data_IF_931906360296
#
_entry.id   IF_931906360296
#
_cell.length_a   1.000
_cell.length_b   1.000
_cell.length_c   1.000
_cell.angle_alpha   90.00
_cell.angle_beta   90.00
_cell.angle_gamma   90.00
#
_symmetry.space_group_name_H-M   'P 1'
#
loop_
_entity.id
_entity.type
_entity.pdbx_description
1 polymer ?
#
# COMPACT_ATOMS: atom_id res chain seq x y z
N UNK A 1 5.21 26.11 -30.98
CA UNK A 1 3.59 25.25 -31.39
C UNK A 1 3.24 25.05 -29.92
N UNK A 2 1.53 25.49 -30.10
CA UNK A 2 1.16 25.82 -28.48
C UNK A 2 1.01 24.03 -28.00
N UNK A 3 0.20 23.74 -26.93
CA UNK A 3 0.30 22.21 -26.25
C UNK A 3 -1.20 21.89 -27.39
N UNK A 4 -1.55 20.29 -27.53
CA UNK A 4 -2.56 19.87 -27.74
C UNK A 4 -3.76 20.09 -27.07
N UNK A 5 -4.89 20.11 -26.94
CA UNK A 5 -6.05 20.48 -26.76
C UNK A 5 -7.09 18.97 -26.43
N UNK A 6 -7.44 18.49 -25.24
CA UNK A 6 -7.97 17.19 -25.19
C UNK A 6 -9.41 17.75 -24.40
N UNK A 7 -10.97 17.46 -25.50
CA UNK A 7 -12.06 18.41 -25.33
C UNK A 7 -12.77 16.77 -25.20
N UNK A 8 -13.42 17.34 -23.26
CA UNK A 8 -14.77 15.88 -23.04
C UNK A 8 -15.73 15.76 -23.41
N UNK A 9 -16.73 15.15 -23.57
CA UNK A 9 -17.75 15.06 -24.18
C UNK A 9 -19.07 15.32 -23.53
N UNK A 10 -19.77 15.92 -23.77
CA UNK A 10 -21.09 17.01 -22.77
C UNK A 10 -21.36 15.83 -21.46
N UNK A 11 -21.32 16.53 -20.37
CA UNK A 11 -21.80 15.58 -19.24
C UNK A 11 -21.04 14.62 -18.71
N UNK A 12 -19.39 14.40 -19.56
CA UNK A 12 -18.29 13.86 -18.82
C UNK A 12 -17.76 14.65 -18.17
N UNK A 13 -16.31 14.17 -17.52
CA UNK A 13 -15.26 14.68 -16.46
C UNK A 13 -15.97 14.92 -14.97
N UNK A 14 -17.12 14.26 -14.92
CA UNK A 14 -17.77 14.11 -13.54
C UNK A 14 -16.65 14.21 -12.33
N UNK A 15 -15.50 13.03 -12.41
CA UNK A 15 -14.50 12.43 -11.64
C UNK A 15 -14.09 14.09 -11.46
N UNK A 16 -12.86 14.31 -12.61
CA UNK A 16 -12.34 15.30 -12.69
C UNK A 16 -12.55 16.69 -12.11
N UNK A 17 -14.06 17.27 -12.16
CA UNK A 17 -14.63 18.32 -11.36
C UNK A 17 -14.86 18.04 -10.06
N UNK A 18 -15.38 16.68 -9.44
CA UNK A 18 -15.27 16.30 -8.29
C UNK A 18 -13.76 16.27 -7.03
N UNK A 19 -12.71 16.25 -8.23
CA UNK A 19 -11.42 16.35 -7.18
C UNK A 19 -10.65 14.91 -7.90
N UNK A 20 -11.12 14.11 -8.64
CA UNK A 20 -10.24 13.68 -9.06
C UNK A 20 -8.99 13.63 -10.16
N UNK A 21 -8.41 12.70 -10.66
CA UNK A 21 -7.07 13.72 -11.55
C UNK A 21 -7.33 12.27 -13.10
N UNK A 22 -8.26 11.06 -13.21
CA UNK A 22 -8.07 10.65 -14.57
C UNK A 22 -9.31 11.08 -15.27
N UNK A 23 -9.13 10.84 -16.31
CA UNK A 23 -10.09 10.98 -17.71
C UNK A 23 -9.42 9.75 -18.47
N UNK A 24 -10.42 9.16 -18.62
CA UNK A 24 -10.84 7.68 -19.49
C UNK A 24 -11.24 8.48 -20.64
N UNK A 25 -10.63 7.08 -21.84
CA UNK A 25 -10.71 6.96 -23.11
C UNK A 25 -11.90 7.46 -23.53
N UNK A 26 -13.70 6.76 -22.95
CA UNK A 26 -14.73 7.00 -23.24
C UNK A 26 -15.08 8.50 -22.91
N UNK A 27 -14.26 9.14 -22.05
CA UNK A 27 -14.86 10.50 -21.37
C UNK A 27 -14.55 11.99 -23.27
N UNK A 28 -13.16 11.45 -24.09
CA UNK A 28 -12.64 12.14 -24.60
C UNK A 28 -13.71 12.43 -26.17
N UNK A 29 -14.15 13.93 -26.36
CA UNK A 29 -14.84 13.88 -27.29
C UNK A 29 -13.78 14.31 -28.67
N UNK A 30 -12.56 15.01 -28.20
CA UNK A 30 -11.44 15.58 -29.80
C UNK A 30 -10.35 15.60 -28.96
N UNK A 31 -9.60 15.29 -29.65
CA UNK A 31 -8.05 15.81 -29.58
C UNK A 31 -7.28 17.12 -30.52
N UNK A 32 -7.26 17.47 -30.56
CA UNK A 32 -7.05 18.82 -31.47
C UNK A 32 -5.48 19.44 -31.11
N UNK A 33 -4.45 19.02 -32.45
CA UNK A 33 -3.08 19.36 -32.02
C UNK A 33 -2.25 18.15 -32.04
N UNK A 34 -1.01 18.54 -32.22
CA UNK A 34 0.08 17.42 -32.19
C UNK A 34 0.53 17.02 -31.22
N UNK A 35 0.86 15.84 -30.92
CA UNK A 35 1.40 15.27 -29.56
C UNK A 35 1.92 14.15 -29.87
N UNK A 36 2.98 13.75 -28.96
CA UNK A 36 2.95 12.02 -28.91
C UNK A 36 2.73 11.95 -27.36
N UNK A 37 2.48 10.49 -27.03
CA UNK A 37 2.39 10.14 -25.86
C UNK A 37 2.84 10.40 -24.86
N UNK A 38 2.61 10.87 -23.45
CA UNK A 38 3.87 11.30 -22.13
C UNK A 38 3.87 13.06 -22.67
N UNK A 39 3.14 13.41 -23.32
CA UNK A 39 3.29 15.10 -23.58
C UNK A 39 2.49 15.25 -22.49
N UNK A 40 2.34 16.99 -22.60
CA UNK A 40 1.85 17.68 -21.55
C UNK A 40 0.19 18.23 -22.67
N UNK A 41 -0.71 17.77 -22.05
CA UNK A 41 -2.07 18.59 -22.96
C UNK A 41 -2.93 19.39 -22.07
N UNK A 42 -3.67 20.62 -23.04
CA UNK A 42 -4.92 21.62 -22.21
C UNK A 42 -6.00 20.13 -22.10
N UNK A 43 -6.76 20.53 -21.03
CA UNK A 43 -8.29 19.55 -20.90
C UNK A 43 -9.16 20.26 -20.54
N UNK A 44 -9.64 20.62 -21.96
CA UNK A 44 -11.37 21.83 -21.66
C UNK A 44 -12.58 20.38 -21.01
N UNK A 45 -13.37 21.43 -21.01
CA UNK A 45 -14.64 20.51 -20.96
C UNK A 45 -15.81 20.76 -22.52
N UNK A 46 -16.67 20.33 -22.21
CA UNK A 46 -17.54 20.03 -23.66
C UNK A 46 -18.20 21.98 -24.67
N UNK A 47 -17.75 22.80 -23.45
CA UNK A 47 -17.22 24.42 -23.77
C UNK A 47 -16.69 24.74 -24.14
N UNK A 48 -15.60 24.47 -23.78
CA UNK A 48 -14.21 25.15 -24.21
C UNK A 48 -13.86 25.75 -22.81
N UNK A 49 -14.41 25.16 -21.70
CA UNK A 49 -13.94 25.53 -20.44
C UNK A 49 -12.51 25.04 -19.61
N UNK A 50 -11.54 25.52 -19.15
CA UNK A 50 -10.30 25.11 -19.15
C UNK A 50 -10.47 24.16 -17.70
N UNK A 51 -10.31 22.88 -17.64
CA UNK A 51 -10.14 22.01 -16.68
C UNK A 51 -8.25 22.12 -16.27
N UNK A 52 -7.81 22.45 -16.55
CA UNK A 52 -6.36 21.94 -16.23
C UNK A 52 -5.48 21.40 -17.42
N UNK A 53 -4.22 20.91 -17.34
CA UNK A 53 -3.33 20.26 -17.81
C UNK A 53 -2.70 18.64 -17.78
N UNK A 54 -2.37 17.99 -18.36
CA UNK A 54 -2.17 16.45 -17.87
C UNK A 54 -1.36 16.03 -19.03
N UNK A 55 -0.66 14.94 -18.45
CA UNK A 55 -0.26 13.81 -19.51
C UNK A 55 -1.40 13.55 -20.37
N UNK A 56 -0.94 12.98 -21.53
CA UNK A 56 -1.65 12.42 -22.53
C UNK A 56 -0.88 10.98 -22.63
N UNK A 57 -1.56 9.95 -22.71
CA UNK A 57 -1.06 8.68 -23.18
C UNK A 57 -2.16 7.48 -23.88
N UNK A 58 -2.43 7.75 -25.41
CA UNK A 58 -3.61 6.50 -25.81
C UNK A 58 -3.34 5.42 -25.68
N UNK A 59 -2.47 5.04 -25.07
CA UNK A 59 -2.32 3.58 -25.35
C UNK A 59 -3.14 2.93 -23.57
N UNK A 60 -3.23 3.69 -23.17
CA UNK A 60 -3.65 3.45 -21.56
C UNK A 60 -5.11 3.65 -22.00
N UNK A 61 -6.42 3.40 -21.04
CA UNK A 61 -7.55 3.71 -20.81
C UNK A 61 -7.38 4.64 -19.69
N UNK A 62 -6.72 4.97 -19.24
CA UNK A 62 -6.66 6.48 -18.39
C UNK A 62 -5.80 7.84 -19.19
N UNK A 63 -6.47 7.72 -20.25
CA UNK A 63 -5.61 8.28 -21.61
C UNK A 63 -5.14 9.66 -20.76
N UNK A 64 -5.74 10.57 -20.20
CA UNK A 64 -5.33 11.96 -19.06
C UNK A 64 -5.38 11.46 -18.12
N UNK A 65 -4.38 12.02 -17.31
CA UNK A 65 -3.89 11.91 -15.95
C UNK A 65 -3.20 13.82 -15.56
N UNK A 66 -4.09 14.10 -14.71
CA UNK A 66 -4.18 15.72 -14.52
C UNK A 66 -3.22 15.83 -13.94
N UNK A 67 -2.08 16.90 -14.00
CA UNK A 67 -1.02 17.50 -13.17
C UNK A 67 -1.85 18.55 -12.68
N UNK A 68 -2.01 19.81 -13.19
CA UNK A 68 -2.70 21.30 -12.45
C UNK A 68 -4.09 21.46 -13.24
N UNK A 69 -4.79 21.93 -12.25
CA UNK A 69 -6.05 22.48 -12.67
C UNK A 69 -6.41 24.09 -13.27
N UNK A 70 -5.11 24.47 -13.18
CA UNK A 70 -4.63 25.65 -13.61
C UNK A 70 -4.07 25.57 -14.96
N UNK A 71 -4.45 25.65 -15.91
CA UNK A 71 -3.99 26.12 -17.06
C UNK A 71 -2.63 26.89 -17.51
N UNK A 72 -2.72 27.86 -16.54
CA UNK A 72 -1.66 28.47 -16.81
C UNK A 72 -0.20 28.07 -16.05
N UNK A 73 -0.35 26.83 -15.03
CA UNK A 73 0.67 26.47 -14.35
C UNK A 73 2.01 26.45 -15.52
N UNK A 74 3.08 26.43 -15.64
CA UNK A 74 4.70 26.17 -16.14
C UNK A 74 4.74 24.67 -15.61
N UNK A 75 4.28 23.37 -16.41
CA UNK A 75 5.47 22.24 -15.78
C UNK A 75 6.28 21.89 -16.23
N UNK A 76 7.42 22.74 -15.22
CA UNK A 76 9.30 22.32 -15.34
C UNK A 76 9.57 21.98 -13.94
N UNK A 77 10.72 22.22 -13.83
CA UNK A 77 11.50 21.75 -12.77
C UNK A 77 11.16 22.03 -11.23
N UNK A 78 10.65 23.48 -11.41
CA UNK A 78 9.94 24.67 -9.99
C UNK A 78 9.05 24.17 -9.76
N UNK A 79 8.26 23.67 -10.53
CA UNK A 79 6.68 23.05 -10.34
C UNK A 79 6.90 21.80 -9.49
N UNK A 80 7.62 20.77 -10.05
CA UNK A 80 7.99 19.29 -9.19
C UNK A 80 8.82 19.17 -8.45
N UNK A 81 9.86 20.39 -8.52
CA UNK A 81 10.62 20.76 -7.03
C UNK A 81 9.58 20.94 -5.62
N UNK A 82 8.72 21.97 -6.02
CA UNK A 82 7.61 22.30 -4.93
C UNK A 82 6.60 21.41 -4.40
N UNK A 83 6.43 20.54 -5.42
CA UNK A 83 5.74 18.91 -5.37
C UNK A 83 6.32 18.25 -4.76
N UNK A 84 7.67 17.90 -4.65
CA UNK A 84 8.27 17.12 -3.58
C UNK A 84 8.40 17.74 -2.55
N UNK A 85 8.86 18.84 -2.07
CA UNK A 85 8.78 19.52 -0.79
C UNK A 85 7.60 19.41 -0.17
N UNK A 86 5.99 19.72 -0.53
CA UNK A 86 5.29 19.88 0.30
C UNK A 86 5.02 18.26 0.16
N UNK A 87 5.22 17.44 -0.65
CA UNK A 87 5.05 15.67 -0.25
C UNK A 87 5.93 15.51 1.13
N UNK A 88 7.16 15.81 1.06
CA UNK A 88 8.14 15.74 2.37
C UNK A 88 8.11 15.60 3.68
N UNK A 89 7.42 17.81 3.16
CA UNK A 89 7.00 18.45 4.39
C UNK A 89 5.49 17.90 5.09
N UNK A 90 4.74 17.09 4.54
CA UNK A 90 3.43 16.42 4.88
C UNK A 90 4.29 14.60 5.72
N UNK A 91 5.31 14.59 4.90
CA UNK A 91 5.46 13.31 6.02
C UNK A 91 6.08 13.65 7.41
N UNK A 92 6.65 14.75 7.59
CA UNK A 92 7.54 14.84 8.37
C UNK A 92 6.67 15.36 9.71
N UNK A 93 5.56 15.50 8.91
CA UNK A 93 4.43 16.35 9.92
C UNK A 93 3.42 14.99 10.61
N UNK A 94 3.17 13.74 9.59
CA UNK A 94 2.41 12.72 9.76
C UNK A 94 2.92 11.01 10.37
N UNK A 95 4.05 11.02 10.10
CA UNK A 95 4.92 9.98 9.91
C UNK A 95 6.49 9.74 10.51
N UNK A 96 6.90 8.76 11.07
CA UNK A 96 8.12 8.32 11.01
C UNK A 96 8.79 8.43 9.91
N UNK A 97 10.00 10.02 9.33
CA UNK A 97 10.26 9.45 8.08
C UNK A 97 11.66 8.57 8.00
N UNK A 98 11.95 7.90 9.50
CA UNK A 98 13.10 6.95 8.99
C UNK A 98 12.79 5.89 7.86
N UNK A 99 11.76 5.18 7.65
CA UNK A 99 11.53 4.41 6.53
C UNK A 99 9.87 4.99 6.14
N UNK A 100 9.82 5.33 5.37
CA UNK A 100 8.43 6.09 4.57
C UNK A 100 8.37 5.68 3.05
N UNK A 101 6.55 5.89 2.89
CA UNK A 101 6.63 6.21 1.69
C UNK A 101 6.44 7.82 1.47
N UNK A 102 7.87 8.29 0.14
CA UNK A 102 7.45 9.57 0.43
C UNK A 102 7.04 10.21 -0.70
N UNK A 103 6.36 9.69 -1.67
CA UNK A 103 5.78 9.90 -2.87
C UNK A 103 4.32 8.99 -3.20
N UNK A 104 3.50 9.17 -3.10
CA UNK A 104 1.75 8.30 -3.21
C UNK A 104 1.28 8.23 -4.32
N UNK A 105 1.80 8.72 -5.79
CA UNK A 105 0.78 8.51 -6.83
C UNK A 105 0.25 9.95 -6.86
N UNK A 106 -1.36 9.45 -7.19
CA UNK A 106 -2.02 11.03 -7.63
C UNK A 106 -2.75 11.59 -6.19
N UNK A 107 -2.32 10.73 -4.67
CA UNK A 107 -2.56 11.03 -4.02
C UNK A 107 -1.56 12.69 -2.89
N UNK A 108 -0.49 12.44 -3.85
CA UNK A 108 0.82 13.40 -3.90
C UNK A 108 1.10 14.52 -5.14
N UNK A 109 0.03 13.84 -5.71
CA UNK A 109 -0.47 14.51 -7.38
C UNK A 109 1.01 14.56 -8.47
N UNK A 110 1.57 13.86 -8.39
CA UNK A 110 2.22 12.73 -9.19
C UNK A 110 1.84 11.32 -9.81
N UNK A 111 0.81 11.70 -10.63
CA UNK A 111 0.47 10.22 -11.27
C UNK A 111 1.03 9.17 -11.61
N UNK A 112 0.81 8.17 -11.20
CA UNK A 112 1.53 6.87 -11.37
C UNK A 112 3.09 7.04 -11.31
N UNK A 113 3.47 8.01 -9.96
CA UNK A 113 4.86 7.77 -9.48
C UNK A 113 4.49 7.40 -7.87
N UNK A 114 5.21 6.09 -7.69
CA UNK A 114 5.77 5.87 -5.80
C UNK A 114 7.25 6.23 -5.54
N UNK A 115 7.55 6.35 -4.28
CA UNK A 115 8.93 6.55 -4.28
C UNK A 115 8.80 6.09 -2.55
N UNK A 116 9.28 5.19 -2.02
CA UNK A 116 9.89 4.85 -0.73
C UNK A 116 11.17 4.36 -0.63
N UNK A 117 11.09 5.41 0.98
CA UNK A 117 12.44 5.62 1.46
C UNK A 117 12.48 4.21 2.59
N UNK A 118 13.96 3.87 2.39
CA UNK A 118 13.92 2.80 3.31
C UNK A 118 15.08 3.02 3.71
N UNK A 119 15.37 3.85 5.41
CA UNK A 119 16.75 4.45 5.57
C UNK A 119 17.50 5.15 4.89
N UNK A 120 18.08 5.50 4.21
CA UNK A 120 19.08 5.87 3.19
C UNK A 120 19.09 5.48 1.94
N UNK A 121 18.34 4.72 1.64
CA UNK A 121 17.94 3.89 -0.12
C UNK A 121 16.17 4.48 -0.80
N UNK A 122 16.51 5.24 -1.81
CA UNK A 122 15.14 5.56 -2.21
C UNK A 122 14.50 4.00 -3.28
N UNK A 123 13.24 3.57 -3.29
CA UNK A 123 12.91 2.46 -3.88
C UNK A 123 12.09 3.26 -4.76
N UNK A 124 11.85 3.20 -6.67
CA UNK A 124 10.73 3.93 -7.14
C UNK A 124 10.01 3.18 -7.60
N UNK A 125 8.75 3.42 -8.17
CA UNK A 125 8.00 3.03 -8.93
C UNK A 125 7.20 3.83 -10.28
N UNK A 126 7.55 3.88 -11.14
CA UNK A 126 7.01 4.57 -12.42
C UNK A 126 5.90 3.69 -13.13
N UNK A 127 4.82 4.06 -12.97
CA UNK A 127 3.77 3.27 -13.66
C UNK A 127 2.74 3.93 -14.63
N UNK A 128 3.17 4.99 -15.28
CA UNK A 128 2.69 5.94 -15.92
C UNK A 128 3.61 6.36 -17.13
N UNK A 129 3.44 6.50 -18.29
CA UNK A 129 3.96 6.89 -19.28
C UNK A 129 4.77 8.77 -19.49
N UNK A 130 3.85 9.67 -19.00
CA UNK A 130 4.40 10.81 -18.70
C UNK A 130 4.89 11.27 -17.73
N UNK A 131 5.06 10.29 -16.41
CA UNK A 131 5.78 10.89 -15.35
C UNK A 131 6.88 10.09 -15.41
N UNK A 132 6.64 8.60 -16.41
CA UNK A 132 7.93 8.01 -16.14
C UNK A 132 9.25 8.98 -16.98
N UNK A 133 8.87 10.00 -17.69
CA UNK A 133 9.99 10.60 -18.78
C UNK A 133 10.88 11.94 -17.69
N UNK A 134 9.43 11.99 -16.62
CA UNK A 134 10.43 13.28 -15.60
C UNK A 134 11.16 12.31 -14.27
N UNK A 135 11.30 10.95 -14.60
CA UNK A 135 11.10 10.10 -13.30
C UNK A 135 12.38 10.58 -12.64
N UNK A 136 13.30 10.56 -13.38
CA UNK A 136 15.07 10.93 -13.24
C UNK A 136 15.12 12.04 -12.50
N UNK A 137 14.66 13.56 -13.08
CA UNK A 137 14.64 14.98 -12.62
C UNK A 137 13.67 14.96 -11.03
N UNK A 138 12.74 14.25 -11.06
CA UNK A 138 12.04 14.16 -9.35
C UNK A 138 13.05 13.57 -8.64
N UNK A 139 14.04 12.06 -8.77
CA UNK A 139 14.41 11.72 -7.73
C UNK A 139 15.82 12.55 -7.26
N UNK A 140 16.32 13.45 -8.31
CA UNK A 140 17.33 13.88 -7.96
C UNK A 140 16.49 15.37 -7.56
N UNK A 141 15.78 15.98 -7.48
CA UNK A 141 14.87 17.05 -6.94
C UNK A 141 14.88 16.60 -5.24
N UNK A 142 13.95 15.19 -5.24
CA UNK A 142 13.97 14.39 -3.89
C UNK A 142 15.23 14.83 -3.63
N UNK A 143 16.58 13.95 -3.72
CA UNK A 143 18.10 13.75 -2.92
C UNK A 143 18.42 14.94 -2.34
N UNK A 144 18.04 16.01 -3.23
CA UNK A 144 18.27 17.95 -2.87
C UNK A 144 17.52 17.99 -1.53
N UNK A 145 15.85 17.77 -1.59
CA UNK A 145 15.46 18.20 -0.60
C UNK A 145 15.54 17.40 0.73
N UNK A 146 15.98 16.08 0.24
CA UNK A 146 16.02 15.39 2.01
C UNK A 146 17.64 15.66 2.49
N UNK A 147 18.46 15.85 1.44
CA UNK A 147 19.90 16.54 2.00
C UNK A 147 20.03 18.11 2.55
N UNK A 148 18.78 18.97 2.19
CA UNK A 148 18.93 19.97 3.28
C UNK A 148 18.20 19.65 4.73
N UNK A 149 17.63 18.29 4.34
CA UNK A 149 17.35 17.79 6.04
C UNK A 149 17.91 17.07 6.94
N UNK A 150 19.60 17.18 6.23
CA UNK A 150 20.72 16.28 6.50
C UNK A 150 20.30 14.85 6.49
N UNK A 151 19.66 14.36 4.87
CA UNK A 151 19.28 13.31 5.06
C UNK A 151 20.41 12.83 3.69
N UNK A 152 21.19 12.09 3.79
CA UNK A 152 21.81 11.40 2.56
C UNK A 152 21.37 10.09 1.44
N UNK A 153 20.82 10.36 0.66
CA UNK A 153 21.09 8.99 0.03
C UNK A 153 22.13 8.54 -0.18
N UNK A 154 22.01 6.97 0.07
CA UNK A 154 22.88 6.21 -0.45
C UNK A 154 22.58 5.60 -1.55
N UNK A 155 21.60 5.40 -2.26
CA UNK A 155 21.78 4.81 -3.78
C UNK A 155 19.81 4.48 -4.39
N UNK A 156 19.67 4.43 -5.54
CA UNK A 156 18.59 4.76 -5.63
C UNK A 156 17.54 2.93 -6.81
N UNK A 157 16.64 2.68 -6.38
CA UNK A 157 16.38 1.17 -6.90
C UNK A 157 14.88 1.17 -7.58
N UNK A 158 14.67 0.82 -9.14
CA UNK A 158 13.71 1.38 -9.66
C UNK A 158 13.10 -0.24 -9.61
N UNK A 159 12.04 -0.44 -9.30
CA UNK A 159 10.69 -1.53 -9.03
C UNK A 159 9.70 -1.16 -10.02
N UNK A 160 9.68 -0.66 -10.92
CA UNK A 160 8.94 -0.12 -11.84
C UNK A 160 8.57 -1.67 -13.13
N UNK A 161 8.45 -3.06 -12.40
CA UNK A 161 8.46 -4.36 -12.38
C UNK A 161 6.75 -4.86 -12.64
N UNK A 162 5.57 -3.90 -12.23
CA UNK A 162 4.77 -3.93 -12.33
C UNK A 162 3.66 -4.35 -13.85
N UNK A 163 2.68 -5.13 -13.99
CA UNK A 163 2.45 -5.69 -15.05
C UNK A 163 1.32 -3.96 -15.69
N UNK A 164 0.96 -3.65 -14.58
CA UNK A 164 0.22 -2.25 -15.18
C UNK A 164 1.67 -1.08 -16.50
N UNK A 165 2.32 -1.13 -16.46
CA UNK A 165 3.62 -0.43 -17.11
C UNK A 165 2.72 -1.21 -19.06
N UNK A 166 2.73 -2.26 -19.09
CA UNK A 166 2.09 -2.57 -19.93
C UNK A 166 0.99 -2.46 -21.10
N UNK A 167 -0.07 -1.54 -19.68
CA UNK A 167 -0.61 -0.92 -20.21
C UNK A 167 -1.01 0.55 -20.74
N UNK A 168 0.29 0.71 -20.33
CA UNK A 168 0.85 2.20 -20.81
C UNK A 168 1.86 2.16 -21.83
N UNK A 169 2.09 0.96 -22.39
CA UNK A 169 2.94 1.00 -23.50
C UNK A 169 4.49 0.80 -23.13
N UNK A 170 4.83 0.33 -22.16
CA UNK A 170 5.85 0.63 -21.27
C UNK A 170 6.77 -0.61 -20.74
N UNK A 171 8.06 -0.92 -20.92
CA UNK A 171 8.87 -2.06 -21.26
C UNK A 171 8.40 -1.62 -19.26
N UNK A 172 8.71 -3.34 -18.33
CA UNK A 172 9.21 -3.63 -17.90
C UNK A 172 10.60 -3.33 -17.23
N UNK A 173 11.18 -2.63 -16.07
CA UNK A 173 12.55 -1.96 -15.72
C UNK A 173 12.28 -2.57 -14.05
N UNK A 174 13.30 -2.90 -13.77
CA UNK A 174 14.13 -3.32 -12.72
C UNK A 174 15.50 -3.06 -12.40
N UNK A 175 15.88 -2.47 -11.99
CA UNK A 175 17.38 -1.99 -11.68
C UNK A 175 17.85 -0.87 -10.78
N UNK A 176 19.11 -0.65 -10.64
CA UNK A 176 20.29 0.74 -10.13
C UNK A 176 19.69 2.06 -11.11
N UNK A 177 19.34 3.10 -10.00
CA UNK A 177 19.59 4.26 -10.64
C UNK A 177 20.26 4.97 -10.21
N UNK A 178 21.68 4.43 -10.98
CA UNK A 178 23.30 4.98 -10.94
C UNK A 178 23.81 4.15 -9.82
N UNK A 179 24.82 4.84 -8.79
CA UNK A 179 25.77 3.48 -8.43
C UNK A 179 24.79 2.16 -7.82
N UNK A 180 25.48 0.91 -8.01
CA UNK A 180 25.63 -0.28 -7.42
C UNK A 180 25.32 0.04 -5.74
N UNK A 181 24.68 -0.89 -4.87
CA UNK A 181 24.89 -0.56 -3.32
C UNK A 181 24.46 -1.88 -2.79
N UNK A 182 24.38 -2.80 -2.11
CA UNK A 182 23.95 -3.73 -0.86
C UNK A 182 22.36 -3.86 -0.89
N UNK A 183 21.26 -4.88 -1.70
CA UNK A 183 19.99 -4.08 -2.41
C UNK A 183 19.70 -4.82 -0.59
N UNK A 184 19.84 -5.54 0.37
CA UNK A 184 19.57 -5.75 1.77
C UNK A 184 19.83 -4.50 3.07
N UNK A 185 18.26 -3.68 3.08
CA UNK A 185 18.50 -2.56 3.59
C UNK A 185 18.00 -3.04 5.07
N UNK A 186 18.93 -2.26 6.45
CA UNK A 186 18.21 -2.54 7.00
C UNK A 186 17.52 -1.21 7.70
N UNK A 187 16.15 -1.65 7.94
CA UNK A 187 15.52 -0.47 8.93
C UNK A 187 15.25 -0.54 10.12
N UNK A 188 14.46 0.58 10.90
CA UNK A 188 13.95 -0.12 12.20
C UNK A 188 12.39 0.76 11.96
N UNK A 189 11.36 0.27 12.61
CA UNK A 189 9.99 0.54 12.47
C UNK A 189 9.08 0.09 13.66
N UNK A 190 8.40 0.82 14.67
CA UNK A 190 8.29 0.41 16.38
C UNK A 190 8.99 -0.11 17.07
N UNK A 191 10.10 -0.19 16.76
CA UNK A 191 11.47 -0.53 17.53
C UNK A 191 11.74 -1.75 16.93
N UNK A 192 11.40 -2.40 16.22
CA UNK A 192 11.75 -3.46 15.61
C UNK A 192 12.38 -3.12 14.15
N UNK A 193 13.27 -4.02 13.88
CA UNK A 193 14.61 -3.85 13.05
C UNK A 193 14.17 -5.13 12.46
N UNK A 194 14.11 -4.46 10.55
CA UNK A 194 13.94 -5.53 9.90
C UNK A 194 14.93 -5.21 8.49
N UNK A 195 15.32 -6.42 7.94
CA UNK A 195 16.06 -6.56 6.55
C UNK A 195 15.26 -6.64 5.81
N UNK A 196 15.43 -4.97 4.75
CA UNK A 196 14.54 -5.08 3.62
C UNK A 196 15.06 -5.57 1.84
N UNK A 197 14.33 -6.40 1.50
CA UNK A 197 14.93 -6.53 0.07
C UNK A 197 14.52 -5.85 -0.46
N UNK A 198 15.53 -4.59 -1.32
CA UNK A 198 15.10 -4.25 -2.23
C UNK A 198 14.70 -4.25 -3.66
N UNK A 199 15.65 -5.61 -3.98
CA UNK A 199 16.09 -5.74 -5.24
C UNK A 199 14.59 -7.07 -5.33
N UNK A 200 14.75 -7.63 -4.73
CA UNK A 200 13.87 -8.96 -5.05
C UNK A 200 12.75 -9.46 -3.98
N UNK A 201 12.58 -8.55 -2.97
CA UNK A 201 11.32 -8.76 -2.04
C UNK A 201 10.35 -8.22 -2.75
N UNK A 202 8.68 -7.95 -1.94
CA UNK A 202 7.34 -7.90 -2.34
C UNK A 202 7.35 -5.98 -2.76
N UNK A 203 6.73 -6.04 -4.08
CA UNK A 203 6.43 -4.69 -4.15
C UNK A 203 7.69 -3.91 -4.07
N UNK A 204 7.91 -3.00 -3.41
CA UNK A 204 8.66 -1.99 -2.83
C UNK A 204 10.08 -2.73 -2.13
N UNK A 205 9.60 -3.66 -1.14
CA UNK A 205 10.34 -4.34 -0.52
C UNK A 205 9.73 -4.43 0.68
N UNK A 206 9.00 -4.07 1.58
CA UNK A 206 8.45 -4.04 2.33
C UNK A 206 6.89 -3.10 2.45
N UNK A 207 6.00 -3.53 3.61
CA UNK A 207 4.79 -2.80 3.42
C UNK A 207 4.60 -1.84 4.45
N UNK A 208 4.64 -0.75 3.95
CA UNK A 208 4.89 0.46 4.83
C UNK A 208 3.45 1.08 5.33
N UNK A 209 2.85 0.87 4.47
CA UNK A 209 0.96 1.17 4.77
C UNK A 209 0.57 0.32 6.24
N UNK A 210 0.83 -0.45 6.62
CA UNK A 210 0.67 -0.79 7.95
C UNK A 210 1.25 -0.86 9.11
N UNK A 211 2.35 -0.09 9.26
CA UNK A 211 2.92 0.27 10.11
C UNK A 211 2.44 1.08 11.65
N UNK A 212 1.35 1.40 11.50
CA UNK A 212 0.52 1.93 12.72
C UNK A 212 -0.28 1.03 12.89
N UNK A 213 -0.43 -0.03 12.31
CA UNK A 213 -1.55 -1.22 12.60
C UNK A 213 -0.83 -2.28 12.71
N UNK A 214 0.39 -2.38 12.60
CA UNK A 214 1.48 -3.41 13.24
C UNK A 214 1.86 -2.71 14.86
N UNK A 215 1.83 -1.35 15.02
CA UNK A 215 1.98 -0.93 16.46
C UNK A 215 0.79 -0.89 17.29
N UNK A 216 -0.46 -0.94 16.53
CA UNK A 216 -1.98 -0.94 17.23
C UNK A 216 -2.12 -2.32 18.01
N UNK A 217 -1.23 -3.48 17.51
CA UNK A 217 -1.58 -4.66 18.11
C UNK A 217 -1.01 -5.13 19.31
N UNK A 218 0.32 -4.04 19.33
CA UNK A 218 1.24 -4.31 20.29
C UNK A 218 0.54 -3.95 21.98
N UNK A 219 -0.23 -3.28 22.26
CA UNK A 219 -0.97 -2.75 23.34
C UNK A 219 -1.54 -4.11 23.96
N UNK A 220 -1.69 -4.73 23.14
CA UNK A 220 -2.60 -6.27 23.45
C UNK A 220 -1.99 -7.88 23.51
N UNK A 221 -0.46 -7.38 23.24
CA UNK A 221 0.60 -8.76 22.53
C UNK A 221 1.37 -8.97 24.27
N UNK A 222 1.17 -8.09 25.60
CA UNK A 222 2.23 -8.38 26.81
C UNK A 222 1.49 -9.87 27.44
N UNK A 223 2.46 -10.76 27.65
CA UNK A 223 1.87 -12.16 28.08
C UNK A 223 1.13 -13.10 27.28
N UNK A 224 0.50 -12.45 26.05
CA UNK A 224 -0.04 -13.18 25.08
C UNK A 224 0.31 -14.17 24.29
N UNK A 225 -0.02 -15.42 24.15
CA UNK A 225 -0.21 -16.76 22.82
C UNK A 225 -0.60 -15.96 21.73
N UNK A 226 0.25 -15.75 20.72
CA UNK A 226 -0.22 -15.30 19.23
C UNK A 226 0.00 -15.92 18.19
N UNK A 227 -0.91 -16.11 17.49
CA UNK A 227 -0.58 -16.36 16.36
C UNK A 227 -1.08 -15.22 15.01
N UNK A 228 -0.20 -15.20 14.08
CA UNK A 228 -0.47 -14.25 13.01
C UNK A 228 -0.42 -14.90 11.75
N UNK A 229 -0.99 -15.17 10.97
CA UNK A 229 -1.62 -15.40 9.86
C UNK A 229 -1.24 -14.88 8.93
N UNK A 230 -0.50 -15.58 7.26
CA UNK A 230 -0.17 -14.33 6.11
C UNK A 230 1.59 -13.83 6.83
N UNK A 231 2.20 -13.98 7.62
CA UNK A 231 3.02 -13.32 8.04
C UNK A 231 4.12 -12.47 7.59
N UNK A 232 4.43 -13.28 6.12
CA UNK A 232 5.08 -12.26 5.46
C UNK A 232 6.87 -12.57 6.40
N UNK A 233 7.43 -11.66 6.12
CA UNK A 233 8.53 -10.99 6.85
C UNK A 233 8.33 -10.99 8.27
N UNK A 234 7.31 -11.72 8.26
CA UNK A 234 7.14 -11.43 9.93
C UNK A 234 6.83 -10.27 10.73
N UNK A 235 6.61 -9.30 9.86
CA UNK A 235 6.08 -7.70 10.64
C UNK A 235 5.29 -7.59 11.64
N UNK A 236 3.99 -8.19 12.05
CA UNK A 236 2.97 -8.24 12.59
C UNK A 236 3.86 -9.12 14.32
N UNK A 237 4.04 -10.52 13.46
CA UNK A 237 4.66 -10.92 14.39
C UNK A 237 6.01 -11.17 15.79
N UNK A 238 6.88 -9.90 14.75
CA UNK A 238 7.44 -9.42 15.63
C UNK A 238 7.53 -8.17 16.66
N UNK A 239 6.53 -7.44 16.06
CA UNK A 239 5.94 -5.99 16.89
C UNK A 239 5.21 -6.73 18.29
N UNK A 240 4.63 -8.02 17.83
CA UNK A 240 3.87 -8.78 19.03
C UNK A 240 5.02 -8.88 19.78
N UNK A 241 6.34 -10.19 19.36
CA UNK A 241 7.17 -10.28 20.55
C UNK A 241 8.32 -9.29 21.39
N UNK A 242 8.03 -8.33 20.66
CA UNK A 242 8.80 -6.82 20.79
C UNK A 242 7.75 -6.31 22.22
N UNK A 243 6.70 -6.63 21.76
CA UNK A 243 5.45 -6.07 23.01
C UNK A 243 5.66 -6.92 24.28
N UNK A 244 6.52 -7.74 24.67
CA UNK A 244 6.04 -9.06 25.57
C UNK A 244 5.34 -10.08 25.37
N UNK A 245 4.95 -10.53 24.00
CA UNK A 245 3.93 -12.04 23.92
C UNK A 245 5.05 -12.91 24.53
N UNK A 246 4.43 -13.69 25.81
CA UNK A 246 4.69 -15.12 25.97
C UNK A 246 5.25 -15.81 25.14
N UNK A 247 4.35 -16.43 23.60
CA UNK A 247 4.92 -16.92 22.28
C UNK A 247 3.85 -16.40 21.13
N UNK A 248 4.80 -16.47 19.89
CA UNK A 248 4.15 -15.66 18.99
C UNK A 248 4.75 -17.19 17.56
N UNK A 249 3.46 -17.42 17.19
CA UNK A 249 3.62 -18.39 15.60
C UNK A 249 3.15 -17.37 14.86
N UNK A 250 4.29 -17.08 13.76
CA UNK A 250 3.83 -17.02 12.75
C UNK A 250 3.90 -17.46 10.91
N UNK A 251 2.70 -17.19 10.25
CA UNK A 251 2.79 -18.39 9.75
C UNK A 251 2.19 -17.89 8.17
N UNK A 252 3.22 -18.30 7.14
CA UNK A 252 3.01 -17.91 5.79
C UNK A 252 3.40 -19.31 4.66
N UNK A 253 3.29 -19.10 3.38
CA UNK A 253 3.13 -20.29 2.55
C UNK A 253 4.11 -20.07 1.97
N UNK A 254 4.84 -18.71 1.87
CA UNK A 254 6.28 -18.67 1.13
C UNK A 254 8.00 -19.05 1.97
N UNK A 255 8.38 -19.91 1.61
CA UNK A 255 9.53 -20.86 2.78
C UNK A 255 10.51 -19.52 2.74
N UNK A 256 10.87 -18.78 1.55
CA UNK A 256 11.55 -17.28 1.26
C UNK A 256 11.18 -16.22 2.77
N UNK A 257 9.95 -16.13 2.56
CA UNK A 257 9.41 -15.26 3.28
C UNK A 257 9.67 -15.53 4.90
N UNK A 258 9.50 -16.61 5.13
CA UNK A 258 9.54 -17.22 6.40
C UNK A 258 10.68 -17.69 6.84
N UNK A 259 12.03 -17.41 5.87
CA UNK A 259 13.17 -17.43 6.53
C UNK A 259 13.70 -16.34 6.47
N UNK A 260 12.99 -14.98 5.83
CA UNK A 260 13.84 -13.95 6.23
C UNK A 260 13.31 -13.62 7.52
N UNK A 261 11.69 -13.89 7.98
CA UNK A 261 11.01 -13.69 8.96
C UNK A 261 11.79 -14.25 10.20
N UNK A 262 12.66 -15.56 10.44
CA UNK A 262 13.41 -15.90 11.08
C UNK A 262 14.50 -15.11 11.36
N UNK A 263 15.13 -14.76 10.38
CA UNK A 263 16.25 -14.06 10.06
C UNK A 263 16.23 -12.48 11.02
N UNK A 264 15.12 -11.94 10.66
CA UNK A 264 14.51 -10.41 11.15
C UNK A 264 14.26 -11.03 12.97
N UNK A 265 13.80 -11.88 13.24
CA UNK A 265 13.65 -12.34 14.91
C UNK A 265 15.24 -12.49 15.39
N UNK A 266 15.64 -12.84 15.14
CA UNK A 266 17.46 -13.03 15.34
C UNK A 266 18.17 -11.78 15.45
N UNK A 267 17.80 -10.66 14.43
CA UNK A 267 18.03 -9.83 14.34
C UNK A 267 17.69 -8.61 15.81
N UNK A 268 16.16 -9.17 16.11
CA UNK A 268 15.66 -8.61 17.20
C UNK A 268 16.10 -8.84 18.46
N UNK A 269 16.62 -10.83 18.60
CA UNK A 269 16.89 -10.84 19.83
C UNK A 269 15.76 -11.98 20.63
N UNK A 270 14.97 -12.14 19.03
CA UNK A 270 13.61 -12.68 19.67
C UNK A 270 12.85 -14.21 18.90
N UNK A 271 14.00 -14.87 18.45
CA UNK A 271 14.26 -16.32 18.39
C UNK A 271 13.52 -17.32 19.17
N UNK A 272 13.77 -17.02 20.62
CA UNK A 272 13.02 -17.90 21.62
C UNK A 272 11.27 -17.87 21.42
N UNK A 273 10.88 -16.67 21.23
CA UNK A 273 9.84 -16.52 21.78
C UNK A 273 8.58 -16.38 20.41
N UNK A 274 9.21 -15.99 19.26
CA UNK A 274 8.71 -16.10 17.86
C UNK A 274 8.99 -17.28 17.12
N UNK A 275 8.46 -17.44 16.71
CA UNK A 275 8.43 -19.33 15.78
C UNK A 275 7.78 -18.65 14.44
N UNK A 276 8.24 -19.34 13.31
CA UNK A 276 7.56 -19.29 11.86
C UNK A 276 7.84 -20.69 11.58
N UNK A 277 6.63 -20.60 10.61
CA UNK A 277 5.84 -22.10 9.72
C UNK A 277 5.65 -21.59 8.99
N UNK A 278 6.32 -22.23 7.80
CA UNK A 278 6.31 -22.18 6.35
C UNK A 278 4.41 -23.51 6.37
N UNK A 279 3.61 -22.69 6.04
CA UNK A 279 2.48 -23.87 5.53
C UNK A 279 1.20 -22.70 4.93
N UNK A 280 0.31 -23.24 4.14
CA UNK A 280 -1.02 -22.61 4.00
C UNK A 280 -1.82 -22.45 4.97
N UNK A 281 -2.99 -21.53 5.18
CA UNK A 281 -3.55 -20.62 6.52
C UNK A 281 -4.73 -21.13 6.09
N UNK A 282 -5.01 -21.71 5.14
CA UNK A 282 -5.98 -22.45 4.74
C UNK A 282 -5.97 -23.94 5.32
N UNK A 283 -4.84 -24.59 5.22
CA UNK A 283 -4.76 -25.71 5.77
C UNK A 283 -4.12 -25.91 7.41
N UNK A 284 -3.78 -25.04 7.51
CA UNK A 284 -3.44 -24.83 8.88
C UNK A 284 -4.66 -24.43 10.22
N UNK A 285 -5.52 -23.43 10.14
CA UNK A 285 -6.32 -22.98 11.22
C UNK A 285 -7.26 -24.34 11.04
N UNK A 286 -7.71 -24.87 10.06
CA UNK A 286 -8.54 -26.23 10.37
C UNK A 286 -8.17 -27.18 11.22
N UNK A 287 -6.41 -27.13 11.31
CA UNK A 287 -5.92 -28.48 11.68
C UNK A 287 -5.83 -27.69 13.24
N UNK A 288 -5.55 -26.32 13.91
CA UNK A 288 -5.14 -25.99 14.93
C UNK A 288 -7.02 -26.14 15.82
N UNK A 289 -7.87 -25.99 15.39
CA UNK A 289 -9.25 -25.93 15.73
C UNK A 289 -9.57 -27.07 15.78
N UNK A 290 -9.14 -28.24 14.81
CA UNK A 290 -9.26 -29.73 15.32
C UNK A 290 -8.39 -30.36 16.81
N UNK A 291 -7.19 -29.52 17.06
CA UNK A 291 -6.10 -29.40 18.03
C UNK A 291 -6.93 -28.90 19.46
N UNK A 292 -7.83 -28.04 19.10
CA UNK A 292 -8.57 -27.35 20.47
C UNK A 292 -7.36 -25.83 20.79
N UNK A 293 -6.66 -25.41 19.83
CA UNK A 293 -5.99 -24.93 20.35
C UNK A 293 -6.67 -22.95 20.82
N UNK A 294 -6.13 -22.71 21.34
CA UNK A 294 -6.76 -21.10 21.72
C UNK A 294 -5.32 -19.87 21.70
N UNK A 295 -5.61 -19.24 21.15
CA UNK A 295 -4.50 -17.57 21.29
C UNK A 295 -5.31 -16.70 21.63
N UNK A 296 -4.08 -15.79 22.57
CA UNK A 296 -4.96 -14.65 23.11
C UNK A 296 -5.33 -13.38 22.09
N UNK A 297 -4.32 -13.65 21.10
CA UNK A 297 -4.48 -12.12 19.89
C UNK A 297 -4.25 -13.44 18.83
N UNK A 298 -4.91 -13.11 17.61
CA UNK A 298 -5.37 -13.92 16.28
C UNK A 298 -4.92 -12.36 15.24
N UNK A 299 -4.34 -12.80 14.22
CA UNK A 299 -3.98 -11.73 13.25
C UNK A 299 -4.22 -12.31 11.93
N UNK A 300 -5.18 -11.64 11.08
CA UNK A 300 -4.83 -11.69 9.92
C UNK A 300 -4.59 -10.94 8.80
N UNK A 301 -3.36 -11.04 7.96
CA UNK A 301 -3.22 -9.89 6.86
C UNK A 301 -3.23 -10.74 5.45
N UNK A 302 -4.61 -10.87 4.88
CA UNK A 302 -4.27 -11.79 3.79
C UNK A 302 -3.63 -11.30 2.53
N UNK A 303 -3.45 -11.23 1.65
CA UNK A 303 -3.35 -10.75 0.00
C UNK A 303 -4.09 -10.57 -0.48
N UNK A 304 -4.05 -9.70 -1.13
CA UNK A 304 -5.57 -9.78 -2.07
C UNK A 304 -6.20 -10.14 -2.63
N UNK A 305 -7.22 -10.64 -1.98
CA UNK A 305 -8.12 -12.19 -2.74
C UNK A 305 -9.17 -11.95 -3.99
N UNK A 306 -8.72 -10.42 -4.47
CA UNK A 306 -9.72 -9.97 -5.16
C UNK A 306 -8.89 -9.03 -5.86
N UNK A 307 -8.67 -8.78 -7.43
CA UNK A 307 -8.63 -7.97 -7.87
C UNK A 307 -9.20 -7.65 -9.37
N UNK A 308 -10.37 -7.80 -9.45
CA UNK A 308 -11.85 -7.56 -10.33
C UNK A 308 -12.83 -7.77 -9.63
N UNK A 309 -13.64 -7.38 -9.89
CA UNK A 309 -14.97 -7.34 -9.62
C UNK A 309 -15.82 -8.46 -9.96
N UNK A 310 -15.22 -9.04 -11.00
CA UNK A 310 -15.75 -10.51 -10.89
C UNK A 310 -15.35 -11.38 -10.39
N UNK A 311 -14.36 -11.50 -9.04
CA UNK A 311 -14.08 -11.92 -8.69
C UNK A 311 -14.19 -12.29 -6.96
N UNK A 312 -15.07 -10.98 -6.80
CA UNK A 312 -15.76 -10.50 -5.35
C UNK A 312 -16.35 -11.97 -4.47
N UNK A 313 -16.82 -12.50 -5.57
CA UNK A 313 -17.69 -13.44 -4.10
C UNK A 313 -16.75 -14.45 -4.03
N UNK A 314 -15.46 -14.65 -4.43
CA UNK A 314 -14.68 -15.95 -4.12
C UNK A 314 -13.79 -15.24 -3.11
N UNK A 315 -13.19 -14.06 -2.92
CA UNK A 315 -12.56 -13.14 -2.19
C UNK A 315 -13.75 -12.74 -0.63
N UNK A 316 -14.99 -12.71 -1.18
CA UNK A 316 -15.88 -12.61 0.42
C UNK A 316 -15.60 -13.85 1.12
N UNK A 317 -15.73 -15.42 0.15
CA UNK A 317 -15.83 -16.75 0.55
C UNK A 317 -14.72 -17.14 1.48
N UNK A 318 -13.23 -16.31 1.00
CA UNK A 318 -11.95 -17.11 1.34
C UNK A 318 -12.15 -15.68 2.75
N UNK A 319 -12.44 -14.51 2.52
CA UNK A 319 -12.25 -13.37 4.01
C UNK A 319 -13.10 -14.13 4.92
N UNK A 320 -14.25 -14.94 4.67
CA UNK A 320 -14.91 -15.44 5.30
C UNK A 320 -14.61 -16.33 6.13
N UNK A 321 -14.01 -17.42 5.60
CA UNK A 321 -13.72 -18.62 5.95
C UNK A 321 -12.31 -18.48 6.88
N UNK A 322 -11.49 -17.26 6.70
CA UNK A 322 -9.92 -17.29 7.48
C UNK A 322 -10.74 -16.69 8.39
N UNK A 323 -11.87 -15.67 8.42
CA UNK A 323 -11.95 -14.76 10.20
C UNK A 323 -12.77 -16.02 10.74
N UNK A 324 -13.64 -16.82 10.55
CA UNK A 324 -14.50 -17.57 10.79
C UNK A 324 -13.80 -18.49 11.87
N UNK A 325 -12.49 -19.35 10.98
CA UNK A 325 -11.74 -20.43 11.94
C UNK A 325 -10.61 -19.48 12.98
N UNK A 326 -10.46 -18.40 12.39
CA UNK A 326 -9.67 -17.14 13.19
C UNK A 326 -10.64 -17.05 15.04
N UNK A 327 -11.56 -16.44 14.29
CA UNK A 327 -12.81 -16.87 15.67
C UNK A 327 -12.51 -17.64 16.69
N UNK A 328 -13.14 -19.08 15.92
CA UNK A 328 -13.10 -20.39 17.00
C UNK A 328 -11.34 -20.55 17.68
N UNK A 329 -10.25 -20.16 17.23
CA UNK A 329 -8.84 -20.28 17.80
C UNK A 329 -8.80 -18.86 18.95
N UNK A 330 -9.44 -17.62 18.73
CA UNK A 330 -9.47 -16.66 19.51
C UNK A 330 -10.30 -17.18 21.23
N UNK A 331 -9.43 -17.30 22.27
CA UNK A 331 -9.53 -17.44 23.70
C UNK A 331 -10.76 -16.26 23.96
N UNK A 332 -12.05 -16.58 24.62
CA UNK A 332 -12.90 -15.67 25.59
C UNK A 332 -11.90 -14.66 25.82
N UNK A 333 -12.80 -13.05 25.98
CA UNK A 333 -11.86 -12.29 25.95
C UNK A 333 -10.63 -11.75 25.12
N UNK A 334 -10.27 -12.94 24.17
CA UNK A 334 -8.84 -12.12 23.47
C UNK A 334 -9.16 -11.63 22.60
N UNK A 335 -8.69 -11.37 21.55
CA UNK A 335 -8.91 -9.84 20.02
C UNK A 335 -7.96 -11.03 18.91
N UNK A 336 -9.12 -10.32 18.27
CA UNK A 336 -8.96 -10.48 16.41
C UNK A 336 -8.66 -9.58 15.81
N UNK A 337 -7.61 -9.75 14.73
CA UNK A 337 -7.10 -8.21 14.17
C UNK A 337 -7.43 -8.86 13.21
N UNK A 338 -8.08 -7.82 11.96
CA UNK A 338 -8.13 -8.93 10.50
C UNK A 338 -7.87 -7.63 9.75
N UNK A 339 -7.19 -7.66 8.32
CA UNK A 339 -7.90 -6.36 7.24
C UNK A 339 -7.95 -7.56 5.84
N UNK A 340 -8.48 -6.31 5.18
CA UNK A 340 -8.03 -6.31 3.69
C UNK A 340 -7.57 -5.15 2.69
N UNK A 341 -6.42 -5.21 2.37
CA UNK A 341 -5.85 -4.48 1.44
C UNK A 341 -6.70 -4.43 -0.31
N UNK A 342 -7.63 -5.11 -0.82
CA UNK A 342 -8.12 -5.17 -1.79
C UNK A 342 -9.39 -4.40 -2.06
N UNK A 343 -9.12 -3.63 -3.43
CA UNK A 343 -9.99 -2.45 -3.41
C UNK A 343 -11.22 -2.35 -3.26
N UNK A 344 -11.60 -3.56 -4.27
CA UNK A 344 -13.12 -4.41 -4.15
C UNK A 344 -13.56 -5.11 -3.23
N UNK A 345 -13.33 -4.46 -2.06
CA UNK A 345 -13.63 -5.53 -0.63
C UNK A 345 -13.57 -4.26 -0.25
N UNK A 346 -14.70 -3.58 -0.32
CA UNK A 346 -14.80 -2.28 0.38
C UNK A 346 -15.81 -2.06 1.94
N UNK A 347 -15.24 -1.38 2.86
CA UNK A 347 -15.78 -0.80 3.72
C UNK A 347 -17.01 -1.71 3.89
N UNK A 348 -18.13 -1.80 3.63
CA UNK A 348 -19.21 -2.39 3.80
C UNK A 348 -19.30 -3.83 3.53
N UNK A 349 -18.91 -4.18 2.86
CA UNK A 349 -18.40 -5.43 1.92
C UNK A 349 -17.56 -6.08 3.30
N UNK A 350 -16.80 -5.71 3.60
CA UNK A 350 -15.34 -6.51 4.63
C UNK A 350 -16.42 -6.50 6.07
N UNK A 351 -16.79 -5.77 6.59
CA UNK A 351 -17.69 -5.24 7.80
C UNK A 351 -18.84 -6.51 7.84
N UNK A 352 -19.38 -6.78 6.44
CA UNK A 352 -20.83 -7.56 6.42
C UNK A 352 -20.17 -8.85 6.20
N UNK A 353 -19.15 -9.06 5.86
CA UNK A 353 -18.33 -10.45 5.57
C UNK A 353 -17.72 -11.12 7.41
N UNK A 354 -17.07 -10.28 7.48
CA UNK A 354 -17.07 -10.77 9.56
C UNK A 354 -17.52 -10.94 9.66
N UNK A 355 -19.02 -10.16 10.18
CA UNK A 355 -20.03 -10.06 10.96
C UNK A 355 -20.78 -11.62 10.50
N UNK A 356 -20.62 -11.72 9.13
CA UNK A 356 -21.47 -13.20 8.99
C UNK A 356 -20.36 -14.06 9.69
N UNK A 357 -19.22 -13.99 9.13
CA UNK A 357 -17.91 -15.22 10.14
C UNK A 357 -18.66 -15.19 11.50
N UNK A 358 -18.51 -14.03 11.97
CA UNK A 358 -18.78 -14.19 13.86
C UNK A 358 -20.07 -14.48 13.99
N UNK A 359 -21.06 -14.66 13.50
CA UNK A 359 -22.26 -15.42 13.52
C UNK A 359 -22.27 -16.90 13.10
N UNK A 360 -21.65 -17.37 12.35
CA UNK A 360 -21.42 -18.30 12.17
C UNK A 360 -20.24 -19.32 13.15
N UNK A 361 -19.41 -18.39 14.00
CA UNK A 361 -18.52 -18.85 14.69
C UNK A 361 -19.34 -18.45 16.25
N UNK A 362 -20.66 -18.87 16.48
CA UNK A 362 -21.48 -18.20 17.46
C UNK A 362 -20.55 -17.05 18.92
N UNK A 363 -19.72 -16.20 17.97
CA UNK A 363 -19.08 -15.31 19.07
C UNK A 363 -19.69 -13.67 18.89
N UNK A 364 -19.88 -13.00 19.81
CA UNK A 364 -20.00 -11.39 19.45
C UNK A 364 -18.18 -10.85 19.65
N UNK A 365 -18.53 -9.43 18.48
CA UNK A 365 -17.54 -9.00 18.33
C UNK A 365 -17.92 -7.74 18.88
N UNK A 366 -16.53 -7.02 20.28
CA UNK A 366 -16.49 -5.79 20.20
C UNK A 366 -15.61 -4.90 19.79
N UNK A 367 -15.93 -3.97 18.67
CA UNK A 367 -14.96 -3.17 18.20
C UNK A 367 -14.13 -2.63 18.88
N UNK A 368 -13.06 -2.74 19.04
CA UNK A 368 -11.85 -1.77 19.74
C UNK A 368 -11.34 -0.67 18.94
N UNK A 369 -10.88 -0.96 17.67
CA UNK A 369 -10.24 0.27 16.54
C UNK A 369 -10.67 -0.08 15.14
N UNK A 370 -11.03 0.52 14.11
CA UNK A 370 -10.71 0.62 12.87
C UNK A 370 -9.80 1.46 12.54
N UNK A 371 -9.44 0.88 11.37
CA UNK A 371 -7.70 1.75 11.07
C UNK A 371 -7.87 1.68 9.68
N UNK A 372 -6.80 2.47 8.85
CA UNK A 372 -6.77 2.66 7.55
C UNK A 372 -4.69 1.98 7.26
N UNK A 373 -5.03 2.79 6.05
CA UNK A 373 -3.22 2.32 5.99
C UNK A 373 -2.56 3.83 6.65
N UNK A 374 -1.51 3.69 7.25
CA UNK A 374 -0.30 4.57 7.06
C UNK A 374 -0.83 5.97 6.70
N UNK A 375 -0.55 6.96 7.40
CA UNK A 375 -0.53 8.75 6.67
C UNK A 375 0.13 9.03 5.74
N UNK A 376 1.53 7.98 5.47
CA UNK A 376 2.12 8.26 4.60
C UNK A 376 1.59 7.47 2.97
N UNK A 377 0.27 7.07 2.97
CA UNK A 377 -0.33 6.40 1.91
C UNK A 377 -1.43 7.29 2.11
N UNK A 378 -1.69 8.14 2.03
CA UNK A 378 -2.34 9.71 2.03
C UNK A 378 -4.00 8.66 1.07
N UNK A 379 -5.04 8.96 1.42
CA UNK A 379 -6.51 9.03 0.85
C UNK A 379 -6.63 10.60 0.51
N UNK A 380 -6.34 10.42 -1.10
CA UNK A 380 -7.22 11.79 -1.46
C UNK A 380 -8.48 11.45 -1.61
N UNK A 381 -9.41 12.91 -0.70
CA UNK A 381 -10.88 12.54 -1.65
C UNK A 381 -10.70 13.01 -2.39
N UNK A 382 -12.32 11.93 -3.03
CA UNK A 382 -12.95 11.77 -4.80
C UNK A 382 -11.25 11.21 -5.20
N UNK A 383 -10.56 10.68 -4.96
CA UNK A 383 -9.68 9.47 -5.57
C UNK A 383 -10.19 8.37 -4.65
N UNK A 384 -11.00 7.58 -5.16
CA UNK A 384 -11.42 6.23 -4.30
C UNK A 384 -10.18 5.12 -4.20
N UNK A 385 -9.63 5.04 -5.35
CA UNK A 385 -8.30 3.92 -5.89
C UNK A 385 -7.50 4.68 -4.70
N UNK A 386 -7.06 6.14 -4.02
CA UNK A 386 -6.31 5.97 -3.03
C UNK A 386 -6.66 5.17 -1.37
N UNK A 387 -7.88 4.75 -1.20
CA UNK A 387 -8.34 4.07 -0.21
C UNK A 387 -8.71 2.53 -0.41
N UNK A 388 -7.85 1.62 0.57
CA UNK A 388 -7.65 0.03 -0.33
C UNK A 388 -7.46 -0.40 1.11
N UNK A 389 -6.78 -0.01 2.37
CA UNK A 389 -6.60 -1.00 3.50
C UNK A 389 -7.53 -0.49 4.80
N UNK A 390 -8.35 -1.98 4.88
CA UNK A 390 -9.45 -1.59 6.14
C UNK A 390 -8.93 -2.93 7.11
N UNK A 391 -8.36 -1.72 8.35
CA UNK A 391 -7.82 -2.65 9.36
C UNK A 391 -8.59 -2.82 10.70
N UNK A 392 -9.13 -3.79 10.99
CA UNK A 392 -10.31 -3.87 12.67
C UNK A 392 -9.56 -4.52 13.60
N UNK A 393 -9.91 -4.31 14.87
CA UNK A 393 -9.35 -4.54 15.78
C UNK A 393 -10.64 -4.92 16.85
N UNK A 394 -11.00 -6.57 16.99
CA UNK A 394 -12.13 -7.02 17.80
C UNK A 394 -11.53 -7.55 18.84
N UNK A 395 -12.84 -7.30 20.13
CA UNK A 395 -12.71 -8.04 21.06
C UNK A 395 -13.79 -9.61 20.79
N UNK A 396 -13.31 -10.87 21.22
CA UNK A 396 -14.39 -11.65 20.72
C UNK A 396 -14.60 -11.90 22.34
N UNK A 397 -15.72 -11.89 22.39
CA UNK A 397 -16.48 -12.15 23.42
C UNK A 397 -17.88 -13.21 23.37
N UNK A 398 -18.34 -13.75 24.59
CA UNK A 398 -19.32 -15.39 24.00
C UNK A 398 -20.41 -14.60 24.40
N UNK A 399 -21.34 -15.59 24.14
CA UNK A 399 -23.05 -15.41 24.21
C UNK A 399 -23.36 -15.35 25.84
N UNK A 400 -22.13 -16.38 26.17
CA UNK A 400 -22.96 -17.16 27.64
C UNK A 400 -21.51 -16.51 28.27
#
# INVERSE_FOLDING_TARGET
MGLAVVSLKKGEGRLLKSGGMWIFDNEIATIMGSFVNGDIVLIHDFDGYPLGKGFINTNSRITVRLLSRDEQTVIDEVFFEKRVRDAWEYRKKVVDTRSCRVIFGEADFFPGLVIDKFSDVLVVQSLALGIDRYKEMIIELLKKVLKEDGIQIRGVYERSDAKVRRQEGMELVKGFIGPEFPTLVEIEENQVKYQVDVKDGQKTGFFLDQKYNRLAIQKLCKNAKVLDCFTHTGSFALNAGIAGASSVLGVDASALAVDQAAANARLNGLEDRVQFLCRDVFELLPELEEKEEKFDVVILDPPAFTKSRSSIKNAVKGYREINLRALKLVRKGGFLATCSCSHFMDYELFTQTIGQAARSAHKRLRQVEYRTQAPDHPILWAADESYYLKFYIFQVCSDR
#
